data_IF_377187474214
#
_entry.id   IF_377187474214
#
_cell.length_a   1.000
_cell.length_b   1.000
_cell.length_c   1.000
_cell.angle_alpha   90.00
_cell.angle_beta   90.00
_cell.angle_gamma   90.00
#
_symmetry.space_group_name_H-M   'P 1'
#
loop_
_entity.id
_entity.type
_entity.pdbx_description
1 polymer ?
#
# COMPACT_ATOMS: atom_id res chain seq x y z
N UNK A 1 -8.32 -1.58 39.01
CA UNK A 1 -8.58 -2.87 38.44
C UNK A 1 -7.14 -3.26 37.57
N UNK A 2 -6.88 -4.02 36.77
CA UNK A 2 -5.93 -4.55 36.31
C UNK A 2 -6.04 -5.28 35.01
N UNK A 3 -5.00 -4.56 34.04
CA UNK A 3 -4.99 -4.76 32.75
C UNK A 3 -4.08 -5.65 32.14
N UNK A 4 -3.92 -6.62 32.09
CA UNK A 4 -2.44 -7.05 31.18
C UNK A 4 -2.61 -7.48 29.52
N UNK A 5 -1.69 -7.53 28.91
CA UNK A 5 -1.22 -8.35 28.08
C UNK A 5 -0.61 -9.51 27.82
N UNK A 6 -1.15 -10.76 27.18
CA UNK A 6 -0.25 -11.67 26.34
C UNK A 6 0.28 -11.43 25.03
N UNK A 7 1.32 -11.42 24.68
CA UNK A 7 1.76 -11.25 23.30
C UNK A 7 2.68 -12.64 22.54
N UNK A 8 2.09 -12.98 21.30
CA UNK A 8 2.86 -14.30 21.01
C UNK A 8 2.90 -14.15 19.16
N UNK A 9 4.16 -14.63 19.04
CA UNK A 9 4.32 -14.35 17.32
C UNK A 9 5.81 -13.90 17.20
N UNK A 10 6.45 -14.11 16.05
CA UNK A 10 7.85 -13.99 15.56
C UNK A 10 8.31 -12.19 15.17
N UNK A 11 7.20 -11.82 15.39
CA UNK A 11 6.94 -10.14 14.71
C UNK A 11 6.66 -9.41 15.52
N UNK A 12 6.94 -9.06 17.16
CA UNK A 12 6.60 -8.53 18.22
C UNK A 12 6.59 -7.03 17.81
N UNK A 13 5.20 -6.46 18.44
CA UNK A 13 4.78 -4.93 18.53
C UNK A 13 5.73 -4.06 19.57
N UNK A 14 7.07 -3.85 19.49
CA UNK A 14 8.28 -3.26 20.24
C UNK A 14 8.09 -1.88 21.11
N UNK A 15 7.09 -0.95 20.46
CA UNK A 15 6.52 -0.30 21.74
C UNK A 15 5.54 -0.49 22.19
N UNK A 16 4.81 -1.60 22.25
CA UNK A 16 4.14 -2.26 23.36
C UNK A 16 2.50 -1.32 22.79
N UNK A 17 1.35 -1.13 23.84
CA UNK A 17 0.26 -1.07 23.68
C UNK A 17 -0.20 0.23 24.34
N UNK A 18 -1.19 0.88 24.05
CA UNK A 18 -2.18 1.56 25.18
C UNK A 18 -3.13 1.11 25.21
N UNK A 19 -3.32 1.20 26.89
CA UNK A 19 -4.59 1.10 27.53
C UNK A 19 -5.63 2.24 27.87
N UNK A 20 -7.26 1.78 27.73
CA UNK A 20 -7.95 2.96 28.48
C UNK A 20 -9.35 2.47 28.94
N UNK A 21 -9.19 3.19 29.77
CA UNK A 21 -11.23 2.69 30.99
C UNK A 21 -12.04 3.82 30.49
N UNK A 22 -13.39 3.42 29.79
CA UNK A 22 -14.45 3.93 29.73
C UNK A 22 -14.20 5.62 28.78
N UNK A 23 -13.50 5.56 27.69
CA UNK A 23 -12.79 6.25 27.10
C UNK A 23 -11.57 7.70 27.86
N UNK A 24 -11.37 7.38 28.59
CA UNK A 24 -10.77 7.91 29.94
C UNK A 24 -9.28 7.87 28.59
N UNK A 25 -8.42 8.91 29.57
CA UNK A 25 -6.67 9.13 29.58
C UNK A 25 -5.66 7.45 29.60
N UNK A 26 -6.00 7.25 28.72
CA UNK A 26 -4.68 5.88 28.73
C UNK A 26 -3.62 5.92 28.89
N UNK A 27 -3.38 4.65 29.28
CA UNK A 27 -1.98 4.26 29.76
C UNK A 27 -1.02 3.53 28.91
N UNK A 28 0.24 3.62 29.27
CA UNK A 28 1.08 2.70 28.30
C UNK A 28 0.59 0.81 28.90
N UNK A 29 0.82 -0.11 27.97
CA UNK A 29 1.17 -1.39 28.53
C UNK A 29 2.28 -1.60 27.37
N UNK A 30 3.37 -2.30 28.19
CA UNK A 30 4.55 -3.03 27.66
C UNK A 30 3.95 -4.44 27.58
N UNK A 31 5.00 -4.70 25.83
CA UNK A 31 4.62 -6.46 26.13
C UNK A 31 4.47 -7.56 26.99
N UNK A 32 3.83 -8.58 27.28
CA UNK A 32 3.49 -9.07 28.42
C UNK A 32 3.08 -8.37 29.56
N UNK A 33 2.58 -7.18 29.49
CA UNK A 33 2.85 -6.32 30.91
C UNK A 33 1.49 -6.37 31.87
N UNK A 34 1.27 -5.98 32.67
CA UNK A 34 0.35 -5.52 33.18
C UNK A 34 -0.10 -4.36 34.09
N UNK A 35 -1.11 -3.60 33.34
CA UNK A 35 -1.17 -1.56 34.00
C UNK A 35 -2.10 -1.64 35.13
N UNK A 36 -1.99 -0.54 36.39
CA UNK A 36 -3.38 -1.00 37.45
C UNK A 36 -3.85 0.86 37.43
N UNK A 37 -5.17 -0.05 37.10
CA UNK A 37 -6.13 1.75 36.95
C UNK A 37 -6.81 1.62 38.32
N UNK A 38 -6.45 2.59 39.51
CA UNK A 38 -6.77 2.70 40.74
C UNK A 38 -8.03 3.59 40.95
N UNK A 39 -8.99 2.94 42.04
CA UNK A 39 -9.89 3.69 42.41
C UNK A 39 -11.46 3.40 41.22
N UNK A 40 -11.03 2.65 41.07
CA UNK A 40 -12.20 2.42 39.94
C UNK A 40 -13.44 2.29 40.27
N UNK A 41 -14.72 2.73 40.18
CA UNK A 41 -15.90 2.34 40.24
C UNK A 41 -16.46 1.08 40.31
N UNK A 42 -17.25 0.76 41.31
CA UNK A 42 -18.20 -0.15 40.94
C UNK A 42 -19.64 -0.31 39.94
N UNK A 43 -19.19 -1.05 39.09
CA UNK A 43 -19.69 -1.44 38.27
C UNK A 43 -19.16 -2.10 36.84
N UNK A 44 -20.18 -1.88 35.45
CA UNK A 44 -19.45 -2.50 34.42
C UNK A 44 -18.85 -1.21 33.79
N UNK A 45 -17.11 -1.84 33.22
CA UNK A 45 -16.75 -0.57 32.58
C UNK A 45 -15.99 -0.97 31.28
N UNK A 46 -15.81 -0.43 30.21
CA UNK A 46 -15.74 -0.96 28.99
C UNK A 46 -13.90 -0.70 29.22
N UNK A 47 -13.14 -1.52 28.39
CA UNK A 47 -11.87 -1.29 28.93
C UNK A 47 -11.28 -1.53 26.66
N UNK A 48 -10.43 -0.38 26.67
CA UNK A 48 -10.13 -0.49 25.22
C UNK A 48 -8.42 -0.74 25.07
N UNK A 49 -7.88 -2.16 24.42
CA UNK A 49 -6.74 -1.95 23.92
C UNK A 49 -6.75 -0.89 22.56
N UNK A 50 -5.52 0.04 22.34
CA UNK A 50 -5.29 0.67 21.32
C UNK A 50 -3.78 0.77 21.01
N UNK A 51 -3.79 1.46 19.97
CA UNK A 51 -1.94 1.19 19.45
C UNK A 51 -1.44 0.05 19.45
N UNK A 52 -1.95 -0.88 18.87
CA UNK A 52 -1.91 -2.43 18.62
C UNK A 52 -1.47 -2.20 17.18
N UNK A 53 0.10 -2.31 17.11
CA UNK A 53 0.37 -2.41 15.71
C UNK A 53 -0.26 -3.51 14.34
N UNK A 54 -0.46 -3.21 13.17
CA UNK A 54 -1.37 -3.41 12.17
C UNK A 54 -0.85 -5.39 12.14
N UNK A 55 0.31 -5.46 12.12
CA UNK A 55 0.58 -6.98 11.77
C UNK A 55 0.48 -8.02 13.26
N UNK A 56 -0.19 -7.25 14.08
CA UNK A 56 -0.89 -8.17 15.23
C UNK A 56 -2.54 -8.08 15.16
N UNK A 57 -3.37 -8.69 15.99
CA UNK A 57 -4.55 -8.65 15.99
C UNK A 57 -4.71 -9.28 17.90
N UNK A 58 -5.73 -9.13 18.07
CA UNK A 58 -6.27 -9.11 19.20
C UNK A 58 -7.52 -10.11 19.13
N UNK A 59 -7.28 -10.98 20.40
CA UNK A 59 -8.56 -11.88 20.14
C UNK A 59 -9.43 -11.63 21.09
N UNK A 60 -10.57 -12.27 20.66
CA UNK A 60 -11.81 -11.61 21.22
C UNK A 60 -12.22 -9.85 21.05
N UNK A 61 -11.45 -8.76 19.86
CA UNK A 61 -11.24 -7.64 19.86
C UNK A 61 -11.00 -7.11 21.01
N UNK A 62 -10.57 -5.71 20.45
CA UNK A 62 -9.83 -4.69 21.11
C UNK A 62 -11.13 -3.91 22.23
N UNK A 63 -12.10 -4.24 22.32
CA UNK A 63 -12.83 -3.84 23.57
C UNK A 63 -13.40 -5.12 24.41
N UNK A 64 -13.66 -4.43 26.01
CA UNK A 64 -13.84 -5.73 26.64
C UNK A 64 -14.67 -5.34 28.08
N UNK A 65 -15.90 -5.44 28.09
CA UNK A 65 -16.55 -4.99 29.27
C UNK A 65 -16.02 -6.20 30.76
N UNK A 66 -15.63 -4.92 31.41
CA UNK A 66 -15.27 -6.03 32.96
C UNK A 66 -16.33 -5.06 33.90
N UNK A 67 -16.72 -5.71 34.92
CA UNK A 67 -17.70 -5.90 35.82
C UNK A 67 -16.33 -5.46 37.23
N UNK A 68 -16.55 -4.53 37.82
CA UNK A 68 -16.07 -4.33 39.33
C UNK A 68 -16.76 -4.28 40.27
N UNK A 69 -16.60 -5.34 41.42
CA UNK A 69 -17.37 -5.53 42.51
C UNK A 69 -16.56 -4.51 43.58
N UNK A 70 -17.44 -4.07 44.52
CA UNK A 70 -17.40 -3.41 45.29
C UNK A 70 -16.04 -4.18 46.55
N UNK A 71 -14.78 -3.27 46.72
CA UNK A 71 -13.43 -3.79 47.56
C UNK A 71 -13.00 -4.80 47.10
N UNK A 72 -12.95 -5.11 45.36
CA UNK A 72 -12.14 -5.93 44.92
C UNK A 72 -11.41 -5.52 43.75
N UNK A 73 -10.36 -6.14 43.44
CA UNK A 73 -9.53 -6.12 42.02
C UNK A 73 -10.20 -6.34 41.11
N UNK A 74 -10.91 -6.22 39.79
CA UNK A 74 -10.81 -6.93 38.31
C UNK A 74 -10.03 -6.75 37.68
N UNK A 75 -9.80 -8.03 36.98
CA UNK A 75 -8.73 -8.34 35.66
C UNK A 75 -9.09 -8.22 34.65
N UNK A 76 -8.20 -8.05 33.83
CA UNK A 76 -8.96 -8.77 32.46
C UNK A 76 -7.13 -8.58 31.45
N UNK A 77 -7.41 -8.97 30.48
CA UNK A 77 -5.71 -9.74 29.83
C UNK A 77 -6.24 -9.56 28.55
N UNK A 78 -5.71 -8.80 27.57
CA UNK A 78 -5.69 -8.87 26.09
C UNK A 78 -4.78 -10.12 25.79
N UNK A 79 -5.55 -10.93 24.38
CA UNK A 79 -4.34 -11.99 23.84
C UNK A 79 -4.18 -11.36 22.52
N UNK A 80 -2.87 -10.97 22.21
CA UNK A 80 -2.54 -10.25 21.21
C UNK A 80 -1.54 -11.20 20.27
N UNK A 81 -1.91 -11.63 19.05
CA UNK A 81 -1.06 -12.02 17.83
C UNK A 81 -0.72 -11.72 17.10
N UNK A 82 0.65 -11.48 16.83
CA UNK A 82 1.80 -11.20 15.73
C UNK A 82 1.93 -11.77 14.79
N UNK A 83 1.23 -11.70 13.71
CA UNK A 83 2.02 -12.53 12.36
C UNK A 83 2.89 -11.50 11.28
N UNK A 84 4.19 -12.45 11.68
CA UNK A 84 5.23 -11.76 10.66
C UNK A 84 5.09 -11.93 8.85
N UNK A 85 3.81 -12.84 8.45
CA UNK A 85 3.23 -12.93 7.24
C UNK A 85 2.14 -11.83 6.82
N UNK A 86 2.03 -11.04 8.01
CA UNK A 86 0.98 -9.71 7.49
C UNK A 86 2.34 -8.50 7.38
N UNK A 87 3.47 -8.66 7.87
CA UNK A 87 4.69 -7.51 7.70
C UNK A 87 5.58 -7.88 6.82
N UNK A 88 6.14 -7.12 5.71
CA UNK A 88 7.35 -7.28 5.30
C UNK A 88 7.17 -8.37 4.15
N UNK A 89 5.73 -8.01 3.31
CA UNK A 89 5.61 -9.11 1.80
C UNK A 89 5.37 -8.04 1.21
N UNK A 90 6.30 -8.68 -0.15
CA UNK A 90 6.24 -8.01 -1.60
C UNK A 90 4.99 -8.67 -2.39
N UNK A 91 4.49 -7.82 -2.57
CA UNK A 91 3.19 -8.30 -4.05
C UNK A 91 3.13 -7.86 -5.01
N UNK A 92 3.45 -8.81 -5.87
CA UNK A 92 3.39 -9.26 -7.63
C UNK A 92 2.57 -9.69 -8.58
N UNK A 93 2.69 -9.45 -9.87
CA UNK A 93 2.32 -9.98 -10.58
C UNK A 93 3.54 -10.75 -11.22
N UNK A 94 3.07 -12.17 -11.63
CA UNK A 94 3.71 -13.16 -12.60
C UNK A 94 3.01 -13.70 -14.14
N UNK A 95 3.62 -13.66 -15.06
CA UNK A 95 3.08 -14.11 -16.14
C UNK A 95 4.17 -15.62 -16.81
N UNK A 96 3.34 -16.66 -16.61
CA UNK A 96 3.88 -18.00 -16.66
C UNK A 96 4.05 -18.40 -18.41
N UNK A 97 3.31 -17.28 -19.23
CA UNK A 97 3.55 -17.85 -20.74
C UNK A 97 2.07 -18.38 -20.95
N UNK A 98 1.65 -18.66 -20.08
CA UNK A 98 0.17 -19.16 -20.59
C UNK A 98 -1.34 -18.68 -20.85
N UNK A 99 -0.44 -17.52 -20.71
CA UNK A 99 -2.02 -16.13 -20.30
C UNK A 99 -2.59 -15.88 -19.48
N UNK A 100 -2.25 -16.20 -18.29
CA UNK A 100 -2.67 -16.10 -17.35
C UNK A 100 -1.91 -15.12 -16.09
N UNK A 101 -1.87 -14.06 -15.86
CA UNK A 101 -1.15 -13.20 -14.99
C UNK A 101 -1.44 -13.74 -13.09
N UNK A 102 -0.50 -14.47 -12.45
CA UNK A 102 -0.52 -14.57 -11.15
C UNK A 102 -0.32 -13.39 -10.58
N UNK A 103 -1.43 -13.59 -8.99
CA UNK A 103 -1.07 -12.28 -7.76
C UNK A 103 -0.33 -13.23 -7.09
N UNK A 104 1.21 -12.75 -6.71
CA UNK A 104 2.16 -13.83 -5.80
C UNK A 104 2.24 -12.92 -4.79
N UNK A 105 2.73 -13.59 -3.29
CA UNK A 105 3.33 -12.60 -2.34
C UNK A 105 4.95 -13.59 -2.20
N UNK A 106 5.57 -12.56 -1.60
CA UNK A 106 7.03 -13.53 -1.51
C UNK A 106 7.81 -12.42 -0.31
N UNK A 107 8.35 -13.06 0.28
CA UNK A 107 9.08 -12.24 1.58
C UNK A 107 10.71 -11.50 0.56
N UNK A 108 11.09 -10.70 1.91
CA UNK A 108 11.63 -9.75 1.28
C UNK A 108 12.93 -9.56 0.72
N UNK A 109 13.36 -11.13 0.90
CA UNK A 109 14.90 -11.93 0.91
C UNK A 109 14.41 -12.69 -0.09
N UNK A 110 13.79 -12.76 -1.31
CA UNK A 110 13.02 -13.51 -1.78
C UNK A 110 12.84 -14.93 -1.85
N UNK A 111 12.31 -15.36 -0.23
CA UNK A 111 12.07 -16.26 0.07
C UNK A 111 10.69 -16.86 0.08
N UNK A 112 9.95 -18.00 0.03
CA UNK A 112 8.62 -18.16 0.52
C UNK A 112 7.54 -18.07 -0.54
N UNK A 113 8.14 -17.81 -1.91
CA UNK A 113 6.71 -17.10 -2.90
C UNK A 113 5.56 -18.15 -2.80
N UNK A 114 4.64 -17.40 -2.54
CA UNK A 114 3.16 -17.85 -2.68
C UNK A 114 1.82 -17.71 -3.33
N UNK A 115 1.03 -18.15 -3.97
CA UNK A 115 -0.04 -17.46 -4.24
C UNK A 115 -1.24 -16.92 -3.94
N UNK A 116 -1.42 -15.71 -4.46
CA UNK A 116 -2.72 -14.95 -3.60
C UNK A 116 -3.97 -15.52 -4.35
N UNK A 117 -3.60 -15.36 -5.87
CA UNK A 117 -4.67 -15.95 -7.02
C UNK A 117 -3.85 -16.24 -8.06
N UNK A 118 -4.59 -17.04 -9.02
CA UNK A 118 -4.39 -17.86 -10.55
C UNK A 118 -4.87 -18.44 -11.03
N UNK A 119 -4.96 -18.59 -12.52
CA UNK A 119 -5.46 -19.29 -12.75
C UNK A 119 -6.64 -18.88 -13.91
N UNK A 120 -6.96 -17.57 -13.59
CA UNK A 120 -8.13 -17.10 -14.13
C UNK A 120 -7.87 -15.65 -14.80
N UNK A 121 -7.29 -15.41 -16.29
CA UNK A 121 -7.17 -14.45 -16.45
C UNK A 121 -5.58 -13.33 -16.15
N UNK A 122 -6.02 -11.90 -16.46
CA UNK A 122 -4.47 -11.35 -16.11
C UNK A 122 -4.60 -10.10 -14.94
N UNK A 123 -4.08 -10.96 -13.87
CA UNK A 123 -4.03 -9.96 -12.63
C UNK A 123 -3.09 -9.23 -12.62
N UNK A 124 -3.01 -7.54 -12.75
CA UNK A 124 -2.27 -6.98 -13.06
C UNK A 124 -2.03 -5.45 -11.87
N UNK A 125 -1.03 -4.84 -11.61
CA UNK A 125 -0.61 -3.91 -11.12
C UNK A 125 -1.51 -3.97 -9.48
N UNK A 126 -1.11 -5.17 -8.68
CA UNK A 126 -1.24 -4.74 -7.37
C UNK A 126 -0.85 -3.89 -6.89
N UNK A 127 -2.01 -3.21 -5.35
CA UNK A 127 -1.20 -2.43 -4.26
C UNK A 127 -2.35 -3.10 -3.14
N UNK A 128 -1.23 -3.56 -1.83
CA UNK A 128 -1.49 -4.04 -0.65
C UNK A 128 -2.08 -2.80 0.26
N UNK A 129 -3.03 -3.11 1.09
CA UNK A 129 -3.38 -2.38 1.63
C UNK A 129 -2.50 -1.67 2.69
N UNK A 130 -2.70 -0.50 3.68
CA UNK A 130 -2.05 0.03 4.41
C UNK A 130 -2.37 -0.53 5.71
N UNK A 131 -2.76 -2.03 6.02
CA UNK A 131 -2.87 -3.11 7.20
C UNK A 131 -2.42 -3.86 6.42
N UNK A 132 -2.04 -3.92 5.20
CA UNK A 132 -1.03 -5.48 5.12
C UNK A 132 -2.48 -6.89 4.60
N UNK A 133 -3.52 -6.54 4.55
CA UNK A 133 -4.63 -7.56 4.93
C UNK A 133 -5.30 -7.63 3.41
N UNK A 134 -4.82 -6.94 2.67
CA UNK A 134 -6.10 -6.85 0.86
C UNK A 134 -5.12 -6.37 0.00
N UNK A 135 -5.49 -6.71 -1.17
CA UNK A 135 -4.36 -6.38 -2.00
C UNK A 135 -5.94 -5.88 -3.14
N UNK A 136 -5.59 -4.74 -3.64
CA UNK A 136 -6.24 -3.68 -4.78
C UNK A 136 -5.51 -4.22 -6.23
N UNK A 137 -5.97 -4.54 -7.39
CA UNK A 137 -5.49 -4.87 -8.06
C UNK A 137 -6.68 -4.75 -9.68
N UNK A 138 -5.93 -4.70 -10.76
CA UNK A 138 -6.79 -4.55 -12.34
C UNK A 138 -7.05 -6.03 -12.10
N UNK A 139 -7.76 -6.24 -12.32
CA UNK A 139 -8.66 -7.89 -13.14
C UNK A 139 -8.65 -7.80 -14.47
N UNK A 140 -8.21 -8.39 -15.38
CA UNK A 140 -8.49 -8.56 -16.88
C UNK A 140 -9.05 -10.17 -16.88
N UNK A 141 -9.91 -10.65 -16.27
CA UNK A 141 -10.80 -11.95 -16.04
C UNK A 141 -11.94 -11.87 -17.38
N UNK A 142 -12.03 -10.23 -17.32
CA UNK A 142 -13.56 -10.25 -18.06
C UNK A 142 -13.15 -9.94 -19.61
N UNK A 143 -14.24 -9.09 -20.14
CA UNK A 143 -14.17 -7.96 -21.30
C UNK A 143 -13.15 -7.05 -21.56
N UNK A 144 -13.50 -6.46 -20.43
CA UNK A 144 -12.95 -5.23 -20.21
C UNK A 144 -12.05 -5.31 -18.56
N UNK A 145 -11.59 -4.08 -18.33
CA UNK A 145 -10.43 -4.67 -17.23
C UNK A 145 -11.29 -3.60 -16.25
N UNK A 146 -11.39 -3.96 -14.93
CA UNK A 146 -11.82 -3.53 -13.91
C UNK A 146 -10.86 -3.43 -12.56
N UNK A 147 -11.14 -2.84 -11.42
CA UNK A 147 -10.34 -2.57 -9.98
C UNK A 147 -11.35 -4.00 -9.46
N UNK A 148 -10.44 -4.54 -8.50
CA UNK A 148 -10.88 -5.63 -7.57
C UNK A 148 -9.97 -5.96 -6.58
N UNK A 149 -10.77 -6.21 -5.27
CA UNK A 149 -9.87 -6.60 -4.07
C UNK A 149 -10.21 -8.28 -3.87
N UNK A 150 -9.01 -8.47 -3.06
CA UNK A 150 -8.71 -10.13 -2.62
C UNK A 150 -7.94 -9.68 -1.20
N UNK A 151 -8.29 -10.49 -0.26
CA UNK A 151 -8.23 -10.64 0.80
C UNK A 151 -6.83 -11.62 0.54
N UNK A 152 -5.23 -11.14 1.32
CA UNK A 152 -4.11 -11.42 1.02
C UNK A 152 -3.77 -13.23 1.30
N UNK A 153 -4.60 -13.78 1.83
CA UNK A 153 -4.86 -15.37 1.59
C UNK A 153 -5.69 -15.85 1.12
N UNK A 154 -5.71 -15.04 -0.22
CA UNK A 154 -6.41 -15.49 -1.61
C UNK A 154 -8.59 -15.48 -1.21
N UNK A 155 -8.38 -15.02 -0.34
CA UNK A 155 -10.48 -15.20 0.16
C UNK A 155 -10.57 -13.96 -0.45
N UNK A 156 -11.82 -14.20 0.02
CA UNK A 156 -12.92 -12.90 -0.71
C UNK A 156 -12.88 -11.60 -1.36
N UNK A 157 -12.80 -12.30 -2.72
CA UNK A 157 -12.49 -11.65 -4.01
C UNK A 157 -13.61 -10.96 -4.12
N UNK A 158 -13.59 -9.78 -4.65
CA UNK A 158 -14.55 -8.75 -4.60
C UNK A 158 -14.21 -8.05 -5.90
N UNK A 159 -14.86 -8.11 -7.10
CA UNK A 159 -14.59 -7.22 -8.22
C UNK A 159 -15.13 -5.57 -8.02
N UNK A 160 -14.68 -4.58 -7.76
CA UNK A 160 -15.46 -3.19 -7.14
C UNK A 160 -15.73 -2.56 -8.09
N UNK A 161 -15.22 -2.39 -9.76
CA UNK A 161 -15.89 -1.65 -10.81
C UNK A 161 -16.38 -2.97 -11.70
N UNK A 162 -17.71 -2.19 -12.49
CA UNK A 162 -18.16 -3.47 -13.40
C UNK A 162 -18.90 -2.31 -14.25
N UNK A 163 -18.48 -1.55 -15.18
CA UNK A 163 -18.77 -1.13 -16.25
C UNK A 163 -17.77 -1.52 -17.86
N UNK A 164 -18.73 -0.46 -18.54
CA UNK A 164 -17.94 -1.00 -19.75
C UNK A 164 -16.54 -0.13 -20.17
N UNK A 165 -16.17 0.55 -19.16
CA UNK A 165 -14.62 1.20 -19.23
C UNK A 165 -13.43 0.45 -19.11
N UNK A 166 -12.85 1.10 -19.47
CA UNK A 166 -11.31 0.39 -19.41
C UNK A 166 -11.07 1.37 -17.87
N UNK A 167 -11.60 0.45 -16.94
CA UNK A 167 -10.35 0.91 -15.58
C UNK A 167 -9.00 0.14 -14.93
N UNK A 168 -8.13 1.08 -15.64
CA UNK A 168 -7.16 0.61 -15.98
C UNK A 168 -6.03 1.60 -15.63
N UNK A 169 -4.76 1.48 -14.23
CA UNK A 169 -3.69 1.54 -14.79
C UNK A 169 -3.59 2.14 -12.66
N UNK A 170 -2.35 0.93 -12.31
CA UNK A 170 -2.06 1.07 -10.59
C UNK A 170 -3.12 1.86 -9.81
N UNK A 171 -4.12 0.73 -9.41
CA UNK A 171 -4.87 1.36 -8.64
C UNK A 171 -3.81 1.24 -6.80
N UNK A 172 -4.40 1.61 -5.62
CA UNK A 172 -3.28 2.15 -5.22
C UNK A 172 -4.18 2.84 -4.10
N UNK A 173 -3.94 2.26 -2.55
CA UNK A 173 -5.04 2.74 -1.39
C UNK A 173 -4.70 3.81 -0.78
N UNK A 174 -5.23 4.06 -0.30
CA UNK A 174 -5.14 5.51 0.58
C UNK A 174 -4.68 5.70 1.44
N UNK A 175 -4.24 5.94 2.81
CA UNK A 175 -2.88 5.79 3.64
C UNK A 175 -4.00 5.22 4.85
N UNK A 176 -4.75 5.50 4.67
CA UNK A 176 -5.64 5.30 6.55
C UNK A 176 -6.68 3.96 5.52
N UNK A 177 -6.46 3.54 4.50
CA UNK A 177 -7.08 2.63 4.24
C UNK A 177 -8.67 2.48 3.56
N UNK A 178 -9.15 3.79 3.87
CA UNK A 178 -10.79 4.01 3.46
C UNK A 178 -10.59 3.55 2.03
N UNK A 179 -9.94 4.45 1.21
CA UNK A 179 -10.51 4.65 0.04
C UNK A 179 -9.42 4.04 -0.97
N UNK A 180 -9.56 4.12 -2.39
CA UNK A 180 -8.64 3.68 -3.59
C UNK A 180 -8.96 4.54 -4.66
N UNK A 181 -7.18 5.26 -4.86
CA UNK A 181 -7.63 6.00 -6.21
C UNK A 181 -7.22 4.72 -7.50
N UNK A 182 -7.49 5.39 -8.64
CA UNK A 182 -7.19 4.26 -10.19
C UNK A 182 -7.26 5.32 -10.92
N UNK A 183 -6.97 5.17 -12.30
CA UNK A 183 -7.33 5.25 -13.38
C UNK A 183 -8.47 4.82 -14.19
N UNK A 184 -8.99 5.59 -14.59
CA UNK A 184 -10.87 4.97 -15.69
C UNK A 184 -11.13 5.78 -16.91
N UNK A 185 -11.07 5.35 -18.03
CA UNK A 185 -11.80 6.39 -19.30
C UNK A 185 -12.90 6.27 -19.37
N UNK A 186 -14.08 6.15 -18.18
CA UNK A 186 -14.83 6.63 -18.68
C UNK A 186 -15.63 7.62 -19.11
N UNK A 187 -14.85 8.33 -19.02
CA UNK A 187 -15.72 9.52 -19.44
C UNK A 187 -14.81 9.91 -21.44
N UNK A 188 -14.36 9.48 -21.93
CA UNK A 188 -13.70 8.88 -22.91
C UNK A 188 -11.95 9.52 -23.41
N UNK A 189 -11.23 9.35 -22.64
CA UNK A 189 -9.75 9.03 -21.76
C UNK A 189 -9.78 9.19 -20.49
N UNK A 190 -8.66 8.60 -20.32
CA UNK A 190 -8.28 7.85 -18.62
C UNK A 190 -7.84 9.75 -18.09
N UNK A 191 -8.67 9.12 -16.96
CA UNK A 191 -8.53 10.58 -15.65
C UNK A 191 -8.66 9.65 -14.23
N UNK A 192 -7.91 10.71 -13.53
CA UNK A 192 -8.36 9.87 -12.42
C UNK A 192 -9.11 9.83 -10.96
N UNK A 193 -9.44 8.71 -11.08
CA UNK A 193 -10.68 8.15 -10.27
C UNK A 193 -10.47 8.34 -8.54
N UNK A 194 -11.40 8.45 -7.39
CA UNK A 194 -11.04 7.99 -6.40
C UNK A 194 -12.62 7.18 -6.13
N UNK A 195 -12.54 6.45 -5.11
CA UNK A 195 -13.70 5.51 -4.95
C UNK A 195 -13.21 5.07 -3.25
N UNK A 196 -14.96 4.60 -2.21
CA UNK A 196 -14.22 4.31 -1.06
C UNK A 196 -13.85 2.37 -1.54
N UNK A 197 -12.91 2.07 -0.40
CA UNK A 197 -12.72 0.58 -0.33
C UNK A 197 -13.34 -0.17 -0.21
N UNK A 198 -14.85 -0.25 -0.53
CA UNK A 198 -16.17 -1.24 -0.57
C UNK A 198 -16.34 -0.69 -2.51
N UNK A 199 -15.97 -0.05 -3.16
CA UNK A 199 -16.26 0.45 -4.49
C UNK A 199 -17.66 1.50 -4.34
N UNK A 200 -17.88 1.80 -3.67
CA UNK A 200 -18.69 2.95 -3.37
C UNK A 200 -18.09 4.79 -3.31
N UNK A 201 -19.05 5.40 -3.62
CA UNK A 201 -18.54 7.00 -3.58
C UNK A 201 -17.69 7.33 -4.51
N UNK A 202 -17.87 6.34 -5.95
CA UNK A 202 -16.79 7.09 -7.20
C UNK A 202 -16.91 8.60 -7.49
N UNK A 203 -15.74 9.33 -7.25
CA UNK A 203 -15.66 10.48 -7.71
C UNK A 203 -14.61 10.91 -8.73
N UNK A 204 -14.72 11.79 -9.76
CA UNK A 204 -13.68 12.24 -10.49
C UNK A 204 -13.02 13.27 -9.88
N UNK A 205 -11.39 12.99 -10.06
CA UNK A 205 -10.49 13.78 -9.28
C UNK A 205 -10.50 14.97 -10.69
N UNK A 206 -9.97 14.57 -12.06
CA UNK A 206 -9.13 15.37 -12.75
C UNK A 206 -10.25 15.22 -14.08
N UNK A 207 -10.51 16.22 -14.30
CA UNK A 207 -11.69 15.95 -15.69
C UNK A 207 -10.78 17.39 -16.71
N UNK A 208 -10.21 16.76 -17.73
CA UNK A 208 -9.61 17.06 -18.75
C UNK A 208 -9.31 16.20 -20.71
N UNK A 209 -8.42 16.80 -21.70
CA UNK A 209 -8.69 16.43 -22.72
C UNK A 209 -7.62 15.72 -22.81
N UNK A 210 -6.42 15.40 -21.86
CA UNK A 210 -6.09 14.53 -21.98
C UNK A 210 -5.44 13.66 -21.15
N UNK A 211 -4.49 12.66 -21.20
CA UNK A 211 -4.61 11.22 -20.29
C UNK A 211 -4.06 11.25 -19.01
N UNK A 212 -4.66 10.99 -17.87
CA UNK A 212 -3.58 11.23 -16.74
C UNK A 212 -4.20 9.79 -16.09
N UNK A 213 -2.98 9.35 -15.50
CA UNK A 213 -2.77 8.08 -14.86
C UNK A 213 -1.63 7.62 -13.98
N UNK A 214 -1.51 6.33 -13.26
CA UNK A 214 -0.64 6.25 -12.80
C UNK A 214 -1.01 6.65 -11.02
N UNK A 215 -2.26 6.52 -10.51
CA UNK A 215 -1.91 7.81 -9.20
C UNK A 215 -1.31 6.87 -8.11
N UNK A 216 -1.15 7.96 -6.87
CA UNK A 216 -0.32 7.47 -5.85
C UNK A 216 -0.79 8.93 -4.55
N UNK A 217 -0.68 8.45 -3.83
CA UNK A 217 -0.92 8.77 -2.69
C UNK A 217 -0.20 9.15 -1.70
N UNK A 218 0.00 10.67 -0.87
CA UNK A 218 0.78 11.36 0.14
C UNK A 218 0.54 10.31 0.93
N UNK A 219 1.42 9.90 2.28
CA UNK A 219 1.29 9.52 3.38
C UNK A 219 0.42 10.60 3.62
N UNK A 220 0.31 11.39 3.84
CA UNK A 220 -0.87 11.81 4.56
C UNK A 220 -2.47 12.23 4.64
N UNK A 221 -2.31 11.58 3.40
CA UNK A 221 -3.87 11.26 2.63
C UNK A 221 -4.41 12.39 2.12
N UNK A 222 -3.74 13.73 1.85
CA UNK A 222 -3.87 14.81 1.89
C UNK A 222 -3.84 15.22 0.00
N UNK A 223 -2.79 14.53 -0.91
CA UNK A 223 -2.29 15.00 -2.53
C UNK A 223 -2.56 13.25 -2.85
N UNK A 224 -2.51 13.40 -4.55
CA UNK A 224 -2.00 12.26 -5.18
C UNK A 224 -1.54 12.98 -6.06
N UNK A 225 -0.46 11.83 -6.22
CA UNK A 225 0.69 12.36 -7.34
C UNK A 225 0.11 11.26 -8.85
N UNK A 226 0.40 11.71 -9.87
CA UNK A 226 0.11 10.99 -11.45
C UNK A 226 0.96 11.83 -12.42
N UNK A 227 0.91 10.93 -13.47
CA UNK A 227 1.49 11.27 -15.03
C UNK A 227 0.07 11.74 -15.11
N UNK A 228 0.77 12.65 -16.26
CA UNK A 228 -0.16 14.01 -17.00
C UNK A 228 0.25 14.24 -18.65
N UNK A 229 -0.48 13.94 -19.44
CA UNK A 229 0.04 14.76 -20.79
C UNK A 229 -0.43 16.22 -20.99
N UNK A 230 -0.86 16.67 -20.16
CA UNK A 230 -1.29 18.05 -19.79
C UNK A 230 -0.34 19.50 -20.09
N UNK A 231 0.96 19.08 -20.50
CA UNK A 231 2.11 19.56 -20.76
C UNK A 231 2.63 19.40 -22.27
N UNK A 232 1.83 18.33 -23.19
CA UNK A 232 2.04 17.61 -24.29
C UNK A 232 3.68 16.61 -24.58
N UNK A 233 4.13 16.71 -22.96
CA UNK A 233 4.79 15.00 -22.68
C UNK A 233 3.94 14.75 -21.64
N UNK A 234 4.43 13.77 -21.18
CA UNK A 234 3.84 13.08 -20.01
C UNK A 234 4.52 13.75 -19.17
N UNK A 235 4.21 14.53 -17.95
CA UNK A 235 5.05 14.70 -16.72
C UNK A 235 4.09 14.43 -15.65
N UNK A 236 4.94 14.86 -14.25
CA UNK A 236 4.66 13.80 -12.61
C UNK A 236 3.39 15.73 -12.24
N UNK A 237 2.54 15.35 -12.03
CA UNK A 237 1.34 16.42 -11.43
C UNK A 237 1.10 15.77 -10.08
N UNK A 238 0.42 16.69 -9.30
CA UNK A 238 -0.19 16.31 -7.98
C UNK A 238 -1.37 17.43 -8.23
N UNK A 239 -2.78 16.75 -7.71
CA UNK A 239 -3.81 17.14 -7.25
C UNK A 239 -4.23 17.02 -5.83
N UNK A 240 -5.04 17.73 -5.13
CA UNK A 240 -5.85 17.89 -3.79
C UNK A 240 -6.73 16.25 -3.61
N UNK A 241 -6.44 14.97 -2.64
CA UNK A 241 -7.30 14.23 -2.76
C UNK A 241 -8.73 14.85 -2.41
N UNK A 242 -9.46 16.21 -2.42
CA UNK A 242 -10.63 16.29 -2.89
C UNK A 242 -11.25 16.84 -3.68
N UNK A 243 -10.51 17.01 -5.07
CA UNK A 243 -10.39 17.65 -6.31
C UNK A 243 -10.01 18.74 -6.07
N UNK A 244 -9.81 19.77 -7.22
CA UNK A 244 -9.09 20.53 -8.20
C UNK A 244 -8.24 20.94 -8.95
N UNK A 245 -7.45 22.24 -9.20
CA UNK A 245 -6.60 22.33 -10.33
C UNK A 245 -5.59 21.26 -10.06
N UNK A 246 -5.19 20.53 -11.02
CA UNK A 246 -3.39 19.69 -10.92
C UNK A 246 -2.34 20.97 -10.26
N UNK A 247 -1.18 20.69 -9.86
CA UNK A 247 0.03 20.83 -9.96
C UNK A 247 1.00 20.41 -10.91
N UNK A 248 1.58 20.79 -11.92
CA UNK A 248 2.99 20.54 -13.06
C UNK A 248 3.81 20.55 -11.53
N UNK A 249 4.50 19.26 -11.16
CA UNK A 249 5.55 19.07 -10.35
C UNK A 249 7.12 19.04 -11.76
N UNK A 250 7.27 18.64 -12.73
CA UNK A 250 8.20 18.47 -13.46
C UNK A 250 7.88 18.85 -14.52
N UNK A 251 8.95 19.40 -15.67
CA UNK A 251 8.90 19.85 -17.03
C UNK A 251 10.29 19.51 -17.76
N UNK A 252 10.23 18.30 -18.35
CA UNK A 252 11.47 17.41 -18.76
C UNK A 252 10.62 17.04 -20.32
N UNK A 253 11.73 17.02 -21.46
CA UNK A 253 11.75 16.64 -22.72
C UNK A 253 10.83 15.19 -22.98
N UNK A 254 11.54 14.63 -21.88
CA UNK A 254 11.26 12.77 -21.91
C UNK A 254 10.13 12.50 -21.14
N UNK A 255 9.34 11.47 -21.43
CA UNK A 255 8.13 11.37 -20.58
C UNK A 255 8.62 10.87 -19.50
N UNK A 256 7.60 11.14 -18.24
CA UNK A 256 7.74 10.76 -16.77
C UNK A 256 6.56 10.38 -16.42
N UNK A 257 6.81 8.87 -15.45
CA UNK A 257 5.52 8.04 -15.16
C UNK A 257 5.95 7.54 -13.77
N UNK A 258 4.78 6.57 -12.85
CA UNK A 258 4.86 6.17 -12.20
C UNK A 258 5.05 6.78 -10.83
N UNK A 259 4.80 7.57 -10.47
CA UNK A 259 5.27 8.45 -9.23
C UNK A 259 5.12 7.39 -7.99
N UNK A 260 5.72 7.93 -7.44
CA UNK A 260 5.71 7.02 -5.47
C UNK A 260 6.21 8.17 -4.45
N UNK A 261 5.10 8.22 -3.77
CA UNK A 261 5.60 9.37 -2.55
C UNK A 261 6.59 8.37 -1.46
N UNK A 262 7.39 8.94 -0.42
CA UNK A 262 8.44 8.38 0.15
C UNK A 262 7.38 8.47 1.54
N UNK A 263 7.72 7.44 2.34
CA UNK A 263 6.63 7.23 3.39
C UNK A 263 6.21 8.58 4.43
N UNK A 264 7.73 8.93 4.87
CA UNK A 264 7.67 10.58 5.22
C UNK A 264 7.30 11.75 4.78
N UNK A 265 6.72 11.49 3.36
CA UNK A 265 6.38 12.24 2.42
C UNK A 265 7.05 13.62 2.03
N UNK A 266 8.25 13.22 1.96
CA UNK A 266 9.33 14.62 1.58
C UNK A 266 9.94 14.25 0.48
N UNK A 267 9.94 12.88 -0.27
CA UNK A 267 10.43 12.86 -1.43
C UNK A 267 8.87 12.10 -2.28
N UNK A 268 9.44 11.97 -3.86
CA UNK A 268 8.39 11.07 -4.77
C UNK A 268 9.55 10.75 -5.62
N UNK A 269 9.49 9.64 -5.91
CA UNK A 269 10.46 8.84 -7.01
C UNK A 269 9.71 8.42 -8.30
N UNK A 270 10.27 8.63 -9.71
CA UNK A 270 9.16 8.46 -10.63
C UNK A 270 10.30 8.21 -11.93
N UNK A 271 9.49 7.10 -12.70
CA UNK A 271 10.67 7.45 -13.69
C UNK A 271 10.60 8.28 -14.76
N UNK A 272 11.72 8.54 -15.23
CA UNK A 272 12.29 8.99 -16.49
C UNK A 272 12.81 9.01 -17.75
N UNK A 273 12.43 8.62 -19.12
CA UNK A 273 12.91 8.52 -19.84
C UNK A 273 13.56 6.92 -19.76
N UNK A 274 13.44 5.70 -18.75
CA UNK A 274 13.47 4.46 -18.58
C UNK A 274 14.50 4.55 -17.41
N UNK A 275 14.98 5.33 -16.99
CA UNK A 275 15.49 5.45 -15.37
C UNK A 275 14.66 6.16 -14.51
N UNK A 276 14.84 6.00 -13.32
CA UNK A 276 14.43 6.73 -11.99
C UNK A 276 15.09 7.27 -11.47
N UNK A 277 14.38 8.40 -10.92
CA UNK A 277 14.91 9.52 -10.81
C UNK A 277 13.58 9.67 -9.09
N UNK A 278 14.58 10.75 -8.22
CA UNK A 278 13.77 10.88 -7.38
C UNK A 278 13.49 12.52 -6.93
N UNK A 279 12.40 13.56 -6.92
CA UNK A 279 12.27 14.91 -6.14
C UNK A 279 11.90 14.98 -4.94
N UNK A 280 11.90 16.14 -4.38
CA UNK A 280 11.63 16.72 -3.30
C UNK A 280 9.88 16.85 -3.08
N UNK A 281 9.02 16.66 -2.19
CA UNK A 281 7.78 16.33 -2.87
C UNK A 281 6.85 17.79 -3.04
N UNK A 282 7.85 19.01 -3.62
CA UNK A 282 7.65 20.24 -3.85
C UNK A 282 7.94 19.90 -5.46
N UNK A 283 8.16 19.22 -6.29
CA UNK A 283 8.85 19.21 -7.61
C UNK A 283 10.34 19.15 -8.21
N UNK A 284 10.55 20.57 -6.49
CA UNK A 284 12.37 20.67 -6.70
C UNK A 284 13.23 19.52 -6.54
N UNK A 285 14.44 19.66 -6.52
CA UNK A 285 15.78 18.98 -6.47
C UNK A 285 15.34 17.21 -7.13
N UNK A 286 15.08 17.51 -8.36
CA UNK A 286 15.06 16.62 -9.40
C UNK A 286 16.15 15.86 -9.71
N UNK A 287 17.01 14.60 -9.33
CA UNK A 287 18.12 14.01 -9.36
C UNK A 287 17.85 12.75 -9.91
N UNK A 288 18.63 12.40 -10.78
CA UNK A 288 18.90 10.36 -10.92
C UNK A 288 18.95 9.53 -9.80
N UNK A 289 18.15 8.55 -9.42
CA UNK A 289 18.49 7.60 -8.22
C UNK A 289 19.41 6.08 -8.82
N UNK A 290 18.92 5.97 -9.71
CA UNK A 290 19.14 4.81 -10.33
C UNK A 290 19.09 4.06 -11.72
N UNK A 291 19.73 3.46 -12.40
CA UNK A 291 19.85 3.37 -13.82
C UNK A 291 19.96 1.97 -13.91
N UNK A 292 19.57 0.77 -14.40
CA UNK A 292 20.50 -0.36 -14.65
C UNK A 292 20.23 -0.39 -16.11
N UNK A 293 21.38 -0.86 -16.46
CA UNK A 293 22.26 -1.07 -17.89
C UNK A 293 21.55 -1.61 -18.64
N UNK A 294 21.33 -1.33 -19.83
CA UNK A 294 20.58 -1.69 -20.57
C UNK A 294 18.99 -2.32 -20.37
N UNK A 295 18.29 -1.98 -19.65
CA UNK A 295 16.75 -2.18 -19.19
C UNK A 295 16.04 -0.73 -19.06
N UNK A 296 14.35 -0.65 -18.82
CA UNK A 296 13.59 0.56 -19.07
C UNK A 296 13.29 0.18 -17.22
N UNK A 297 14.05 0.80 -16.16
CA UNK A 297 13.49 1.22 -14.98
C UNK A 297 12.24 1.49 -14.62
N UNK A 298 11.02 0.31 -13.94
CA UNK A 298 10.00 0.92 -14.01
C UNK A 298 9.23 0.43 -12.39
N UNK A 299 7.79 1.23 -12.10
CA UNK A 299 7.54 0.92 -10.67
C UNK A 299 7.92 1.34 -9.66
N UNK A 300 8.99 2.29 -9.27
CA UNK A 300 9.55 2.54 -8.31
C UNK A 300 8.15 2.51 -6.44
N UNK A 301 8.89 1.49 -5.75
CA UNK A 301 8.22 1.39 -4.78
C UNK A 301 8.97 1.55 -3.13
N UNK A 302 8.72 2.03 -2.30
CA UNK A 302 9.47 2.64 -1.23
C UNK A 302 9.47 1.53 0.07
N UNK A 303 10.53 1.16 0.75
CA UNK A 303 9.98 0.47 1.99
C UNK A 303 9.55 1.63 3.23
N UNK A 304 8.65 1.08 4.31
CA UNK A 304 8.37 1.85 5.10
C UNK A 304 9.50 2.64 5.30
N UNK A 305 10.17 2.21 5.88
CA UNK A 305 11.41 3.24 6.48
C UNK A 305 12.07 4.33 5.79
N UNK A 306 11.42 4.09 4.20
CA UNK A 306 12.37 5.00 3.19
C UNK A 306 13.54 4.80 2.86
N UNK A 307 14.12 3.57 3.82
CA UNK A 307 15.29 3.32 3.16
C UNK A 307 15.70 2.72 2.47
N UNK A 308 15.08 2.36 1.17
CA UNK A 308 14.93 1.33 0.19
C UNK A 308 14.09 1.76 -0.83
N UNK A 309 13.88 1.49 -2.43
CA UNK A 309 13.23 1.44 -3.20
C UNK A 309 13.29 -0.18 -3.91
N UNK A 310 12.34 -0.73 -4.46
CA UNK A 310 11.71 -1.85 -5.25
C UNK A 310 11.46 -1.36 -6.34
N UNK A 311 11.73 -1.98 -7.51
CA UNK A 311 11.57 -1.29 -9.01
C UNK A 311 11.38 -2.64 -9.85
N UNK A 312 11.04 -2.70 -11.19
CA UNK A 312 11.34 -3.71 -12.25
C UNK A 312 12.23 -3.17 -13.42
N UNK A 313 12.97 -4.26 -13.75
CA UNK A 313 13.79 -3.34 -15.10
C UNK A 313 14.05 -4.77 -16.01
N UNK A 314 14.82 -4.37 -17.12
CA UNK A 314 14.36 -5.50 -17.94
C UNK A 314 15.86 -5.14 -19.40
N UNK A 315 17.18 -5.35 -18.59
CA UNK A 315 18.29 -5.36 -18.82
C UNK A 315 18.78 -6.27 -20.10
N UNK A 316 18.23 -7.53 -20.30
CA UNK A 316 18.27 -8.86 -21.77
C UNK A 316 16.72 -9.22 -21.83
N UNK A 317 15.91 -8.71 -21.75
CA UNK A 317 14.57 -8.50 -22.25
C UNK A 317 13.58 -8.81 -21.51
N UNK A 318 13.44 -9.75 -20.46
CA UNK A 318 13.21 -10.15 -19.17
C UNK A 318 12.77 -9.20 -18.37
N UNK A 319 11.84 -8.86 -17.66
CA UNK A 319 11.20 -8.42 -16.57
C UNK A 319 12.07 -9.09 -15.32
N UNK A 320 12.88 -8.43 -13.97
CA UNK A 320 13.43 -8.67 -13.01
C UNK A 320 13.11 -7.24 -12.09
N UNK A 321 13.60 -7.74 -10.88
CA UNK A 321 13.42 -7.06 -9.87
C UNK A 321 14.70 -7.03 -9.35
N UNK A 322 14.99 -5.88 -8.46
CA UNK A 322 15.45 -4.51 -8.31
C UNK A 322 15.34 -3.75 -6.90
N UNK A 323 16.13 -3.99 -6.25
CA UNK A 323 16.87 -2.98 -5.16
C UNK A 323 17.68 -2.29 -4.67
N UNK A 324 17.26 -0.44 -4.97
CA UNK A 324 18.77 0.36 -4.46
C UNK A 324 17.86 0.92 -2.78
N UNK A 325 19.17 1.39 -2.50
CA UNK A 325 18.92 2.19 -1.53
C UNK A 325 18.69 3.66 -1.94
N UNK A 326 17.53 4.42 -0.67
CA UNK A 326 17.32 5.70 -0.90
C UNK A 326 18.55 6.64 -1.16
N UNK A 327 19.49 6.32 -1.29
CA UNK A 327 20.62 7.60 -1.74
C UNK A 327 21.27 6.97 -3.34
N UNK A 328 20.72 6.47 -4.18
CA UNK A 328 21.23 5.24 -5.09
C UNK A 328 22.27 4.28 -4.89
N UNK A 329 22.60 3.97 -3.91
CA UNK A 329 23.75 3.04 -3.17
C UNK A 329 23.11 1.63 -3.84
N UNK A 330 23.95 0.62 -3.07
CA UNK A 330 23.20 -0.78 -3.38
C UNK A 330 22.53 -1.43 -4.01
N UNK A 331 22.67 -0.84 -5.53
CA UNK A 331 21.71 -1.57 -6.04
C UNK A 331 22.05 -3.21 -6.40
N UNK A 332 20.98 -3.80 -6.29
CA UNK A 332 21.25 -5.04 -6.42
C UNK A 332 19.91 -6.28 -6.79
N UNK A 333 20.03 -7.20 -7.81
CA UNK A 333 19.13 -8.00 -8.48
C UNK A 333 18.31 -8.56 -7.18
N UNK A 334 17.58 -8.60 -6.79
CA UNK A 334 16.12 -9.80 -5.96
C UNK A 334 16.46 -10.93 -6.20
N UNK A 335 15.18 -11.18 -7.45
CA UNK A 335 14.93 -12.31 -7.69
C UNK A 335 15.28 -12.37 -9.52
N UNK A 336 15.58 -13.92 -9.43
CA UNK A 336 16.11 -13.77 -11.17
C UNK A 336 14.14 -14.86 -11.60
N UNK A 337 13.50 -14.42 -11.73
CA UNK A 337 12.08 -14.25 -12.30
C UNK A 337 12.18 -14.15 -13.55
N UNK A 338 12.29 -15.27 -14.26
CA UNK A 338 11.76 -15.22 -15.97
C UNK A 338 10.72 -15.19 -16.34
N UNK A 339 10.00 -13.57 -16.15
CA UNK A 339 8.75 -13.56 -16.50
C UNK A 339 8.78 -13.27 -18.48
N UNK A 340 8.04 -14.26 -18.72
CA UNK A 340 8.25 -14.41 -20.85
C UNK A 340 7.13 -13.84 -21.40
N UNK A 341 6.72 -12.45 -20.94
CA UNK A 341 6.23 -11.09 -22.08
C UNK A 341 6.30 -9.97 -21.00
N UNK A 342 5.74 -8.93 -22.14
CA UNK A 342 6.46 -7.76 -21.74
C UNK A 342 5.48 -6.35 -21.21
N UNK A 343 4.86 -7.16 -19.91
CA UNK A 343 4.03 -6.10 -19.37
C UNK A 343 3.75 -6.11 -17.93
N UNK A 344 4.50 -5.10 -17.54
CA UNK A 344 3.86 -3.85 -16.89
C UNK A 344 4.23 -4.50 -15.21
N UNK A 345 5.27 -4.31 -14.27
CA UNK A 345 5.61 -4.01 -12.63
C UNK A 345 4.28 -3.26 -12.47
N UNK A 346 3.54 -3.01 -11.54
CA UNK A 346 3.64 -2.83 -10.13
C UNK A 346 4.37 -3.76 -9.20
N UNK A 347 4.95 -3.11 -8.75
CA UNK A 347 5.89 -3.73 -7.26
C UNK A 347 4.81 -3.09 -6.30
N UNK A 348 4.05 -3.79 -6.13
CA UNK A 348 3.61 -3.22 -4.55
C UNK A 348 3.81 -3.78 -3.44
N UNK A 349 5.05 -3.19 -3.56
CA UNK A 349 5.61 -2.92 -1.78
C UNK A 349 5.02 -1.67 -1.30
N UNK A 350 3.30 -1.91 -1.11
CA UNK A 350 3.20 -1.57 0.08
C UNK A 350 3.75 -2.72 1.06
N UNK A 351 4.22 -1.83 2.19
CA UNK A 351 3.98 -2.33 3.68
C UNK A 351 3.31 -1.70 4.17
N UNK A 352 2.64 -2.04 5.56
CA UNK A 352 1.91 -1.45 6.21
C UNK A 352 2.76 -0.17 6.55
N UNK A 353 1.83 1.04 6.79
CA UNK A 353 2.67 2.20 7.45
C UNK A 353 2.04 2.50 8.42
N UNK A 354 2.37 3.12 9.84
CA UNK A 354 1.68 3.34 10.87
C UNK A 354 1.66 4.79 11.12
#
# INVERSE_FOLDING_TARGET
MQVSATTAGDTLDQDGYAVALGGGAEQTLDLDGTVTFENVAEGDHEVAISDVQVNCTTDGGATRTVAVAAGSTATTSFDVSCDPALFDRVVFHRDDGAGDGDLLLVAPDGSGVTAIRGGDGFDLFPSISPDGTRVAFQDRSGADSEIAVVDVDGSSFVQLTDNDAFDGSTPTWAPDGSRIAFSSDRDGDSEIYVMDADGSNVVQLTDNDVFDVGPAWSPDGSRIAFASDLSGTRDIHVVDATGGAPTRLTDDASSETGPAWSPDGTRIAFQRGGDLYVMDADGSGVEPLAAVSGGSDQGPAWSPDGSRLVFTSDPDGDHELYVVDADGTGLTKLLDAPATDERLGSWGAARSER
#
